data_IF_564040947210
#
_entry.id   IF_564040947210
#
_cell.length_a   1.000
_cell.length_b   1.000
_cell.length_c   1.000
_cell.angle_alpha   90.00
_cell.angle_beta   90.00
_cell.angle_gamma   90.00
#
_symmetry.space_group_name_H-M   'P 1'
#
loop_
_entity.id
_entity.type
_entity.pdbx_description
1 polymer ?
#
# COMPACT_ATOMS: atom_id res chain seq x y z
N UNK A 1 6.83 -28.82 4.27
CA UNK A 1 5.16 -28.51 5.18
C UNK A 1 5.73 -27.36 5.98
N UNK A 2 5.48 -26.28 5.00
CA UNK A 2 5.29 -25.20 6.03
C UNK A 2 4.43 -24.15 6.59
N UNK A 3 4.75 -24.23 7.91
CA UNK A 3 3.45 -23.95 8.98
C UNK A 3 3.16 -22.30 8.48
N UNK A 4 1.60 -22.22 8.40
CA UNK A 4 0.98 -21.10 8.44
C UNK A 4 0.82 -20.32 10.01
N UNK A 5 1.85 -19.32 10.19
CA UNK A 5 1.39 -18.25 10.90
C UNK A 5 0.52 -17.38 10.87
N UNK A 6 -0.56 -17.53 11.32
CA UNK A 6 -1.51 -17.04 11.51
C UNK A 6 -1.90 -16.23 13.33
N UNK A 7 -1.13 -14.36 12.78
CA UNK A 7 -0.99 -13.55 13.59
C UNK A 7 -2.21 -13.07 13.95
N UNK A 8 -3.08 -13.22 15.09
CA UNK A 8 -4.40 -12.36 15.35
C UNK A 8 -3.71 -11.22 16.04
N UNK A 9 -3.68 -9.99 15.37
CA UNK A 9 -3.26 -8.81 16.35
C UNK A 9 -4.65 -8.27 16.92
N UNK A 10 -4.65 -7.77 18.35
CA UNK A 10 -5.45 -7.34 19.18
C UNK A 10 -5.45 -6.23 18.91
N UNK A 11 -6.39 -5.21 18.58
CA UNK A 11 -6.25 -3.63 18.85
C UNK A 11 -7.68 -3.36 19.16
N UNK A 12 -8.06 -2.32 20.59
CA UNK A 12 -9.05 -1.99 21.04
C UNK A 12 -9.75 -0.97 19.82
N UNK A 13 -10.78 -0.94 19.93
CA UNK A 13 -11.71 -0.17 19.34
C UNK A 13 -11.64 1.80 19.54
N UNK A 14 -11.59 1.63 18.19
CA UNK A 14 -11.24 3.77 18.56
C UNK A 14 -12.88 3.71 17.30
N UNK A 15 -13.85 3.85 17.30
CA UNK A 15 -14.74 3.69 16.49
C UNK A 15 -14.68 5.61 15.59
N UNK A 16 -14.15 5.57 14.37
CA UNK A 16 -14.19 6.78 13.46
C UNK A 16 -15.48 6.39 12.20
N UNK A 17 -16.34 7.13 12.53
CA UNK A 17 -17.15 6.58 11.32
C UNK A 17 -16.68 6.62 10.02
N UNK A 18 -16.75 5.67 8.74
CA UNK A 18 -15.77 5.94 7.69
C UNK A 18 -17.13 5.32 6.46
N UNK A 19 -17.40 6.69 5.39
CA UNK A 19 -17.71 6.26 4.60
C UNK A 19 -16.89 5.06 3.35
N UNK A 20 -17.37 5.18 2.64
CA UNK A 20 -16.68 4.46 1.09
C UNK A 20 -16.43 5.68 -0.02
N UNK A 21 -15.63 6.26 0.45
CA UNK A 21 -14.54 6.99 -0.32
C UNK A 21 -12.73 6.88 -0.35
N UNK A 22 -12.23 7.41 -1.23
CA UNK A 22 -10.84 7.68 -1.19
C UNK A 22 -10.55 8.02 0.34
N UNK A 23 -9.51 7.30 1.03
CA UNK A 23 -8.75 7.95 2.13
C UNK A 23 -7.50 8.12 1.79
N UNK A 24 -7.00 9.20 2.33
CA UNK A 24 -5.01 9.35 2.33
C UNK A 24 -4.90 10.04 3.13
N UNK A 25 -3.96 9.77 3.69
CA UNK A 25 -3.19 9.88 4.97
C UNK A 25 -1.41 10.23 4.78
N UNK A 26 -1.39 11.74 4.84
CA UNK A 26 -0.27 12.00 4.93
C UNK A 26 1.00 11.34 5.89
N UNK A 27 2.20 10.09 6.10
CA UNK A 27 2.87 10.12 6.92
C UNK A 27 4.17 10.48 7.58
N UNK A 28 4.74 10.92 6.15
CA UNK A 28 6.12 12.07 6.11
C UNK A 28 5.78 13.07 5.56
N UNK A 29 6.76 14.41 6.27
CA UNK A 29 6.99 15.70 5.63
C UNK A 29 8.10 15.88 5.35
N UNK A 30 9.13 15.94 4.62
CA UNK A 30 10.72 16.14 5.02
C UNK A 30 10.62 17.66 3.58
N UNK A 31 11.12 18.74 4.40
CA UNK A 31 11.98 19.98 3.56
C UNK A 31 13.12 19.61 3.55
N UNK A 32 13.56 20.02 2.08
CA UNK A 32 15.39 19.48 1.40
C UNK A 32 15.71 21.11 1.67
N UNK A 33 17.15 21.23 2.02
CA UNK A 33 17.92 22.28 1.94
C UNK A 33 17.16 23.73 0.87
N UNK A 34 17.14 22.93 -0.65
CA UNK A 34 17.16 23.46 -1.90
C UNK A 34 15.22 24.06 -1.65
N UNK A 35 15.03 23.61 -0.45
CA UNK A 35 13.34 24.27 -0.51
C UNK A 35 12.48 23.31 -1.10
N UNK A 36 13.00 22.11 -1.83
CA UNK A 36 11.51 21.16 -1.77
C UNK A 36 11.10 20.39 -0.83
N UNK A 37 10.32 20.23 -0.89
CA UNK A 37 9.20 19.66 -0.01
C UNK A 37 8.67 18.08 -0.38
N UNK A 38 9.10 17.16 0.48
CA UNK A 38 8.76 15.76 0.11
C UNK A 38 7.48 15.51 1.22
N UNK A 39 6.68 15.11 0.47
CA UNK A 39 5.50 14.14 1.04
C UNK A 39 5.03 13.11 1.22
N UNK A 40 4.42 12.19 1.94
CA UNK A 40 4.27 10.12 1.56
C UNK A 40 2.88 10.68 1.84
N UNK A 41 2.03 9.94 1.01
CA UNK A 41 0.48 10.11 0.97
C UNK A 41 0.31 8.51 0.79
N UNK A 42 -0.17 7.90 1.79
CA UNK A 42 -0.93 6.68 2.13
C UNK A 42 -2.11 6.75 1.39
N UNK A 43 -2.63 5.70 0.52
CA UNK A 43 -4.20 5.65 0.14
C UNK A 43 -4.67 4.56 0.08
N UNK A 44 -6.40 4.50 0.01
CA UNK A 44 -6.71 3.07 -0.64
C UNK A 44 -7.92 3.26 -0.99
N UNK A 45 -8.18 2.47 -2.07
CA UNK A 45 -9.60 2.96 -2.82
C UNK A 45 -9.31 3.21 -4.23
N UNK A 46 -7.82 3.85 -4.71
CA UNK A 46 -7.62 4.29 -5.42
C UNK A 46 -7.35 3.90 -6.95
N UNK A 47 -7.24 4.63 -7.72
CA UNK A 47 -6.56 3.23 -9.26
C UNK A 47 -5.46 3.39 -9.13
N UNK A 48 -4.52 2.49 -9.61
CA UNK A 48 -3.11 2.13 -9.40
C UNK A 48 -2.89 1.59 -11.42
N UNK A 49 -2.06 2.51 -11.87
CA UNK A 49 -1.52 2.46 -12.97
C UNK A 49 -1.01 1.13 -12.93
N UNK A 50 -1.27 0.09 -14.36
CA UNK A 50 -0.02 -0.83 -14.16
C UNK A 50 1.16 -0.62 -14.86
N UNK A 51 1.16 0.15 -15.61
CA UNK A 51 2.81 0.81 -15.64
C UNK A 51 3.32 1.29 -14.71
N UNK A 52 3.04 1.99 -14.01
CA UNK A 52 3.81 2.58 -12.39
C UNK A 52 4.01 1.39 -11.55
N UNK A 53 3.00 0.51 -11.57
CA UNK A 53 3.67 -0.71 -10.83
C UNK A 53 3.93 -1.68 -11.02
N UNK A 54 4.34 -1.69 -12.50
CA UNK A 54 5.44 -2.60 -13.16
C UNK A 54 6.51 -2.28 -13.18
N UNK A 55 7.12 -0.33 -12.65
CA UNK A 55 7.78 0.06 -12.91
C UNK A 55 8.34 -0.35 -11.64
N UNK A 56 8.04 0.13 -10.78
CA UNK A 56 7.68 -0.46 -9.26
C UNK A 56 8.09 -1.70 -8.72
N UNK A 57 7.65 -2.89 -9.23
CA UNK A 57 7.84 -4.12 -9.54
C UNK A 57 9.58 -4.54 -10.40
N UNK A 58 10.23 -3.59 -11.02
CA UNK A 58 11.35 -3.64 -11.57
C UNK A 58 12.33 -3.33 -10.77
N UNK A 59 12.01 -2.13 -9.70
CA UNK A 59 12.57 -1.83 -8.79
C UNK A 59 13.31 -2.89 -7.94
N UNK A 60 12.03 -3.16 -7.27
CA UNK A 60 12.27 -4.47 -6.55
C UNK A 60 12.87 -6.13 -6.82
N UNK A 61 13.01 -6.02 -8.22
CA UNK A 61 13.97 -7.12 -9.19
C UNK A 61 12.54 -8.31 -8.94
N UNK A 62 11.51 -7.98 -8.79
CA UNK A 62 10.24 -8.71 -8.83
C UNK A 62 10.10 -8.78 -10.93
N UNK A 63 9.91 -9.83 -11.61
CA UNK A 63 9.51 -10.41 -12.87
C UNK A 63 8.60 -9.61 -13.44
N UNK A 64 8.44 -8.93 -14.66
CA UNK A 64 7.33 -8.32 -15.47
C UNK A 64 6.02 -9.73 -15.61
N UNK A 65 5.21 -8.99 -15.13
CA UNK A 65 3.39 -10.09 -15.46
C UNK A 65 3.10 -9.56 -16.63
N UNK A 66 2.19 -10.31 -17.37
CA UNK A 66 1.47 -9.46 -18.54
C UNK A 66 0.61 -8.16 -18.20
N UNK A 67 0.57 -7.20 -18.42
CA UNK A 67 -0.38 -5.87 -18.09
C UNK A 67 -1.84 -5.98 -18.25
N UNK A 68 -2.19 -6.60 -18.85
CA UNK A 68 -3.62 -7.43 -18.71
C UNK A 68 -3.77 -7.99 -17.88
N UNK A 69 -3.33 -9.26 -17.42
CA UNK A 69 -3.05 -9.86 -16.41
C UNK A 69 -2.94 -8.92 -15.17
N UNK A 70 -2.35 -7.97 -14.71
CA UNK A 70 -1.77 -7.47 -13.66
C UNK A 70 -3.12 -6.36 -13.27
N UNK A 71 -3.91 -5.85 -14.28
CA UNK A 71 -5.18 -5.23 -14.07
C UNK A 71 -5.90 -5.44 -14.16
N UNK A 72 -6.12 -6.94 -14.12
CA UNK A 72 -7.42 -7.60 -13.87
C UNK A 72 -7.24 -8.13 -12.05
N UNK A 73 -5.56 -8.12 -11.98
CA UNK A 73 -5.76 -8.45 -10.56
C UNK A 73 -6.25 -7.31 -9.65
N UNK A 74 -5.39 -5.92 -10.17
CA UNK A 74 -6.14 -4.74 -9.80
C UNK A 74 -7.36 -4.85 -9.74
N UNK A 75 -8.31 -5.29 -10.41
CA UNK A 75 -9.54 -4.74 -10.69
C UNK A 75 -10.21 -6.21 -9.74
N UNK A 76 -10.01 -7.04 -9.75
CA UNK A 76 -9.93 -8.04 -8.63
C UNK A 76 -10.21 -8.33 -7.68
N UNK A 77 -9.04 -7.25 -7.33
CA UNK A 77 -8.85 -6.94 -5.54
C UNK A 77 -9.87 -6.54 -4.87
N UNK A 78 -10.16 -7.03 -3.38
CA UNK A 78 -10.97 -5.99 -2.32
C UNK A 78 -10.52 -4.65 -1.84
N UNK A 79 -9.29 -4.52 -2.00
CA UNK A 79 -8.69 -3.48 -1.95
C UNK A 79 -7.44 -3.46 -2.09
N UNK A 80 -7.08 -2.31 -2.48
CA UNK A 80 -6.00 -1.84 -3.10
C UNK A 80 -5.04 -0.40 -2.14
N UNK A 81 -3.96 -0.94 -1.58
CA UNK A 81 -3.49 0.31 -0.49
C UNK A 81 -1.90 0.50 -1.13
N UNK A 82 -1.47 1.93 -1.73
CA UNK A 82 -0.49 2.46 -2.28
C UNK A 82 0.11 3.76 -1.36
N UNK A 83 1.23 3.71 -1.23
CA UNK A 83 1.90 4.66 -1.05
C UNK A 83 2.61 5.60 -2.05
N UNK A 84 2.30 6.82 -2.03
CA UNK A 84 2.73 7.70 -2.82
C UNK A 84 3.94 8.97 -2.33
N UNK A 85 5.21 8.99 -2.87
CA UNK A 85 5.80 9.98 -2.93
C UNK A 85 5.23 11.61 -3.40
N UNK A 86 5.06 12.87 -3.44
CA UNK A 86 5.06 13.76 -3.44
C UNK A 86 5.86 14.81 -3.51
N UNK A 87 6.66 15.19 -4.04
CA UNK A 87 7.54 16.07 -4.18
C UNK A 87 7.13 17.76 -4.80
N UNK A 88 7.64 19.40 -3.74
CA UNK A 88 6.91 19.79 -4.18
C UNK A 88 8.10 21.19 -4.65
N UNK A 89 8.52 21.15 -5.69
CA UNK A 89 9.66 22.42 -6.19
C UNK A 89 9.34 23.68 -5.72
N UNK A 90 10.04 24.64 -4.89
CA UNK A 90 9.80 25.79 -4.53
C UNK A 90 9.61 26.91 -6.01
N UNK A 91 8.05 27.56 -5.93
CA UNK A 91 8.25 28.45 -7.26
C UNK A 91 7.53 27.68 -8.51
N UNK A 92 7.49 26.14 -8.92
CA UNK A 92 6.73 25.66 -9.33
C UNK A 92 4.95 25.20 -9.43
N UNK A 93 4.66 26.23 -9.03
CA UNK A 93 3.11 25.87 -8.54
C UNK A 93 2.47 25.02 -9.88
N UNK A 94 1.67 23.67 -9.08
CA UNK A 94 1.11 23.07 -10.39
C UNK A 94 2.09 21.64 -10.85
N UNK A 95 3.37 21.75 -10.10
CA UNK A 95 4.15 20.72 -10.68
C UNK A 95 4.54 19.61 -9.75
N UNK A 96 3.75 19.02 -9.20
CA UNK A 96 3.55 18.26 -7.86
C UNK A 96 4.15 16.95 -8.45
N UNK A 97 5.38 16.42 -8.20
CA UNK A 97 5.85 15.33 -8.91
C UNK A 97 5.35 14.15 -7.82
N UNK A 98 4.31 13.33 -8.17
CA UNK A 98 3.65 11.96 -7.74
C UNK A 98 4.14 10.55 -8.20
N UNK A 99 4.50 10.10 -7.32
CA UNK A 99 5.34 8.89 -7.67
C UNK A 99 5.05 7.54 -6.80
N UNK A 100 4.42 6.42 -7.38
CA UNK A 100 4.13 5.39 -6.53
C UNK A 100 5.54 4.68 -6.31
N UNK A 101 5.27 4.69 -4.53
CA UNK A 101 6.72 4.11 -3.41
C UNK A 101 6.30 2.95 -3.09
N UNK A 102 5.48 2.49 -3.28
CA UNK A 102 4.73 1.42 -2.72
C UNK A 102 3.03 0.27 -2.73
N UNK A 103 3.01 -0.82 -2.64
CA UNK A 103 1.65 -1.27 -3.11
C UNK A 103 1.63 -2.43 -1.92
N UNK A 104 0.62 -2.74 -1.92
CA UNK A 104 -0.60 -3.48 -0.90
C UNK A 104 -1.59 -3.86 -1.63
N UNK A 105 -1.80 -4.78 -2.16
CA UNK A 105 -3.09 -5.74 -2.14
C UNK A 105 -3.67 -6.35 -1.62
N UNK A 106 -5.54 -6.66 -1.44
CA UNK A 106 -5.78 -7.27 -0.68
C UNK A 106 -6.83 -8.21 -1.51
N UNK A 107 -7.20 -9.48 -1.83
CA UNK A 107 -8.44 -10.15 -2.15
C UNK A 107 -9.55 -10.99 -1.04
N UNK A 108 -10.80 -10.81 -1.12
CA UNK A 108 -11.52 -11.18 0.15
C UNK A 108 -12.75 -11.93 -0.47
N UNK A 109 -13.61 -12.71 0.44
CA UNK A 109 -14.65 -13.33 0.54
C UNK A 109 -15.52 -12.40 0.36
N UNK A 110 -15.50 -11.00 0.85
CA UNK A 110 -16.51 -9.97 1.26
C UNK A 110 -17.02 -10.16 2.49
N UNK A 111 -16.66 -11.31 3.25
CA UNK A 111 -17.49 -11.78 4.61
C UNK A 111 -16.26 -11.83 5.97
N UNK A 112 -15.64 -12.68 5.87
CA UNK A 112 -14.61 -13.61 6.60
C UNK A 112 -13.21 -13.34 6.45
N UNK A 113 -12.61 -13.71 5.41
CA UNK A 113 -11.27 -13.41 4.94
C UNK A 113 -10.82 -12.64 4.18
N UNK A 114 -9.80 -12.24 4.16
CA UNK A 114 -8.97 -11.59 3.53
C UNK A 114 -7.73 -12.07 3.23
N UNK A 115 -6.87 -12.35 1.43
CA UNK A 115 -5.04 -12.43 2.09
C UNK A 115 -4.74 -11.01 1.12
N UNK A 116 -3.85 -11.04 1.83
CA UNK A 116 -2.76 -9.54 1.60
C UNK A 116 -1.61 -10.41 0.38
N UNK A 117 -1.33 -9.37 -0.66
CA UNK A 117 -0.86 -10.41 -1.96
C UNK A 117 -0.10 -9.12 -2.18
N UNK A 118 1.06 -9.26 -2.73
CA UNK A 118 1.99 -7.89 -3.58
C UNK A 118 2.29 -6.83 -2.58
N UNK A 119 2.98 -7.14 -1.27
CA UNK A 119 3.41 -6.26 -0.27
C UNK A 119 5.18 -5.42 -0.81
N UNK A 120 5.06 -4.43 -1.56
CA UNK A 120 6.43 -3.89 -1.90
C UNK A 120 6.30 -2.82 -2.06
N UNK A 121 7.84 -2.42 -1.33
CA UNK A 121 8.17 -1.15 -1.38
C UNK A 121 9.07 -0.42 -1.94
N UNK A 122 9.27 0.65 -2.86
CA UNK A 122 10.53 1.50 -3.41
C UNK A 122 11.94 0.99 -2.63
N UNK A 123 13.05 0.36 -2.73
CA UNK A 123 14.43 0.70 -2.02
C UNK A 123 14.96 1.47 -1.13
N UNK A 124 14.68 2.77 -2.24
CA UNK A 124 14.86 4.20 -1.69
C UNK A 124 14.17 4.66 -0.51
N UNK A 125 13.01 3.89 -0.15
CA UNK A 125 11.88 4.21 0.83
C UNK A 125 12.32 2.74 2.23
N UNK A 126 12.96 1.83 1.36
CA UNK A 126 13.04 0.65 2.76
C UNK A 126 13.57 0.88 4.14
N UNK A 127 14.05 0.52 4.85
CA UNK A 127 14.58 0.72 6.27
C UNK A 127 13.75 1.59 7.11
N UNK A 128 12.13 2.74 6.50
CA UNK A 128 11.96 3.34 7.11
C UNK A 128 10.47 3.50 7.63
N UNK A 129 10.23 1.78 8.27
CA UNK A 129 8.90 1.51 8.29
C UNK A 129 7.79 1.65 7.53
N UNK A 130 7.75 1.92 5.92
CA UNK A 130 6.65 2.62 5.43
C UNK A 130 5.83 1.03 5.40
N UNK A 131 6.67 -0.23 4.86
CA UNK A 131 5.68 -1.41 4.22
C UNK A 131 5.53 -1.49 5.43
N UNK A 132 6.11 -1.88 7.03
CA UNK A 132 4.91 -1.97 8.59
C UNK A 132 3.72 -1.12 8.35
N UNK A 133 3.57 0.43 8.30
CA UNK A 133 2.68 1.16 8.07
C UNK A 133 1.53 0.88 6.96
N UNK A 134 2.21 0.49 5.75
CA UNK A 134 1.19 -0.50 4.65
C UNK A 134 0.46 -1.54 5.21
N UNK A 135 1.16 -2.45 5.30
CA UNK A 135 0.41 -3.60 6.41
C UNK A 135 -0.63 -3.45 7.23
N UNK A 136 0.01 -2.62 8.46
CA UNK A 136 -0.47 -2.10 9.49
C UNK A 136 -2.00 -1.32 9.16
N UNK A 137 -1.84 -0.46 8.02
CA UNK A 137 -3.20 0.52 7.94
C UNK A 137 -3.80 -0.30 6.81
N UNK A 138 -3.79 -1.33 6.24
CA UNK A 138 -4.37 -2.19 5.28
C UNK A 138 -5.48 -2.74 6.41
N UNK A 139 -4.55 -3.80 7.49
CA UNK A 139 -5.30 -4.58 8.27
C UNK A 139 -6.43 -3.65 9.12
N UNK A 140 -6.14 -2.71 9.88
CA UNK A 140 -7.39 -1.58 10.29
C UNK A 140 -8.20 -1.41 9.13
N UNK A 141 -8.11 -1.29 7.86
CA UNK A 141 -9.04 -0.99 7.37
C UNK A 141 -10.10 -2.37 6.82
N UNK A 142 -9.42 -3.36 6.53
CA UNK A 142 -10.40 -5.19 6.48
C UNK A 142 -10.99 -5.08 8.10
N UNK A 143 -10.31 -4.86 9.07
CA UNK A 143 -11.18 -5.07 10.01
C UNK A 143 -11.99 -3.68 10.28
N UNK A 144 -12.28 -2.81 10.07
CA UNK A 144 -13.55 -1.83 10.01
C UNK A 144 -14.35 -2.15 8.73
N UNK A 145 -14.03 -2.93 7.84
CA UNK A 145 -15.21 -3.92 7.16
C UNK A 145 -15.56 -5.39 7.33
N UNK A 146 -15.46 -5.23 8.74
CA UNK A 146 -15.80 -6.71 9.39
C UNK A 146 -15.01 -8.22 9.08
N UNK A 147 -13.84 -7.65 8.37
CA UNK A 147 -13.10 -8.78 7.53
C UNK A 147 -12.28 -9.38 8.94
N UNK A 148 -12.48 -10.51 9.82
CA UNK A 148 -11.80 -10.99 10.98
C UNK A 148 -10.14 -11.69 10.67
N UNK A 149 -10.67 -12.58 9.55
CA UNK A 149 -9.70 -13.24 9.46
C UNK A 149 -8.44 -12.66 7.99
N UNK A 150 -7.75 -12.91 8.89
CA UNK A 150 -6.37 -11.66 7.51
C UNK A 150 -5.33 -12.69 7.73
N UNK A 151 -5.11 -12.98 6.37
CA UNK A 151 -3.55 -14.00 5.61
C UNK A 151 -2.61 -13.60 5.15
N UNK A 152 -1.68 -13.49 5.21
CA UNK A 152 -0.26 -13.57 4.22
C UNK A 152 0.66 -14.13 4.04
N UNK A 153 1.30 -14.55 2.93
CA UNK A 153 2.14 -15.28 2.75
C UNK A 153 3.55 -14.67 2.85
N UNK A 154 4.71 -15.37 3.70
CA UNK A 154 5.88 -14.37 3.79
C UNK A 154 7.34 -15.47 3.50
N UNK A 155 8.13 -15.29 2.67
CA UNK A 155 8.93 -16.06 2.43
C UNK A 155 9.99 -16.18 3.90
N UNK A 156 10.40 -17.52 3.81
CA UNK A 156 10.87 -17.57 5.54
C UNK A 156 12.30 -16.89 5.75
N UNK A 157 12.89 -16.54 4.18
CA UNK A 157 14.37 -15.47 4.02
C UNK A 157 14.36 -13.96 4.55
N UNK A 158 14.77 -13.82 5.71
CA UNK A 158 14.82 -12.78 6.36
C UNK A 158 16.47 -13.17 7.40
#
# INVERSE_FOLDING_TARGET
LGGTKTFRIGLSRCLLHFRTGLQEVYLVDKIQPDGTTEQIMFSFGGTVDVYELQELCDKVGWPRRPPSKVAAALKNSYMVATLHSIKKSPGAEGNDKVELIGVARATSDHAFNATIWDVLVDPHYQGQGLGKALVEQMIRALLRRDIGNITLFADGKG
#
